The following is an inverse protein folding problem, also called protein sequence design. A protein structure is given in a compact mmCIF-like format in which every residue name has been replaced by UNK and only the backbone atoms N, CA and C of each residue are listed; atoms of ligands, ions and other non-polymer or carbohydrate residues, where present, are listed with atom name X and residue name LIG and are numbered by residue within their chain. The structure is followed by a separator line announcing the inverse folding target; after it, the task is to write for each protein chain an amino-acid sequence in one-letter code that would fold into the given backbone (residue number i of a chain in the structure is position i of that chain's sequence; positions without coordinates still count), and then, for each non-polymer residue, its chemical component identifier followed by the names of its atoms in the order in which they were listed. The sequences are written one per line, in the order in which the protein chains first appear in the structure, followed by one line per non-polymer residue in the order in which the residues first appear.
data_IF_977499310714
#
_entry.id   IF_977499310714
#
_cell.length_a   1.000
_cell.length_b   1.000
_cell.length_c   1.000
_cell.angle_alpha   90.00
_cell.angle_beta   90.00
_cell.angle_gamma   90.00
#
_symmetry.space_group_name_H-M   'P 1'
#
loop_
_entity.id
_entity.type
_entity.pdbx_description
1 polymer ?
#
# COMPACT_ATOMS: atom_id res chain seq x y z
N UNK A 1 -7.44 5.68 -4.29
CA UNK A 1 -7.98 6.77 -5.08
C UNK A 1 -5.96 7.84 -4.98
N UNK A 2 -5.76 7.51 -6.27
CA UNK A 2 -4.70 8.34 -6.69
C UNK A 2 -4.18 10.02 -6.96
N UNK A 3 -3.06 10.71 -6.80
CA UNK A 3 -3.08 11.54 -6.62
C UNK A 3 -3.63 12.48 -7.76
N UNK A 4 -3.51 11.99 -9.12
CA UNK A 4 -4.13 12.61 -10.21
C UNK A 4 -5.88 12.11 -10.43
N UNK A 5 -6.80 11.62 -9.38
CA UNK A 5 -7.79 11.29 -9.04
C UNK A 5 -8.27 12.50 -8.60
N UNK A 6 -7.13 12.69 -7.66
CA UNK A 6 -7.50 14.36 -6.68
C UNK A 6 -7.73 15.37 -7.29
N UNK A 7 -6.61 15.76 -8.42
CA UNK A 7 -6.91 16.28 -9.32
C UNK A 7 -7.66 16.21 -10.58
N UNK A 8 -8.66 15.82 -10.53
CA UNK A 8 -9.82 15.69 -11.24
C UNK A 8 -9.35 15.17 -12.94
N UNK A 9 -8.10 14.09 -12.99
CA UNK A 9 -7.75 13.78 -14.08
C UNK A 9 -8.24 12.53 -14.01
N UNK A 10 -8.40 12.03 -15.24
CA UNK A 10 -8.90 10.84 -15.64
C UNK A 10 -8.03 9.85 -15.07
N UNK A 11 -8.54 8.22 -14.92
CA UNK A 11 -8.26 7.88 -14.23
C UNK A 11 -7.25 6.56 -15.39
N UNK A 12 -6.40 5.82 -15.07
CA UNK A 12 -5.81 4.72 -16.16
C UNK A 12 -4.68 3.61 -15.12
N UNK A 13 -3.97 2.99 -15.53
CA UNK A 13 -3.97 1.80 -15.03
C UNK A 13 -2.86 2.25 -14.18
N UNK A 14 -1.98 3.57 -14.06
CA UNK A 14 -1.16 3.81 -13.10
C UNK A 14 -1.69 4.21 -11.16
N UNK A 15 -3.24 4.77 -12.11
CA UNK A 15 -3.69 5.54 -10.99
C UNK A 15 -4.49 3.78 -9.98
N UNK A 16 -4.89 2.55 -10.44
CA UNK A 16 -4.72 1.73 -9.93
C UNK A 16 -3.55 0.92 -8.76
N UNK A 17 -2.05 1.56 -9.83
CA UNK A 17 -1.46 0.63 -9.21
C UNK A 17 -0.89 1.90 -7.86
N UNK A 18 -1.16 3.16 -8.04
CA UNK A 18 -0.78 3.84 -7.00
C UNK A 18 -1.91 3.66 -6.37
N UNK A 19 -2.78 3.30 -6.32
CA UNK A 19 -4.05 3.12 -5.18
C UNK A 19 -3.76 1.44 -4.56
N UNK A 20 -3.03 0.19 -5.09
CA UNK A 20 -2.10 -0.48 -4.48
C UNK A 20 -1.16 -0.41 -3.82
N UNK A 21 -0.23 0.49 -4.01
CA UNK A 21 0.91 0.97 -3.53
C UNK A 21 0.17 1.70 -2.38
N UNK A 22 -0.78 2.26 -1.89
CA UNK A 22 -0.91 2.82 -1.12
C UNK A 22 -1.72 1.52 0.10
N UNK A 23 -2.73 0.98 -0.91
CA UNK A 23 -3.17 -0.65 0.21
C UNK A 23 -1.79 -0.99 1.03
N UNK A 24 -0.92 -1.34 -0.05
CA UNK A 24 0.31 -2.57 0.85
C UNK A 24 0.69 -1.24 2.37
N UNK A 25 1.06 0.01 1.88
CA UNK A 25 1.15 1.28 3.43
C UNK A 25 0.42 0.77 4.18
N UNK A 26 -0.94 1.09 3.90
CA UNK A 26 -1.88 0.98 4.87
C UNK A 26 -1.48 -0.19 5.87
N UNK A 27 -1.81 -1.89 5.11
CA UNK A 27 -1.35 -3.43 5.77
C UNK A 27 -0.26 -2.67 6.63
N UNK A 28 0.85 -2.53 6.21
CA UNK A 28 2.36 -2.50 7.20
C UNK A 28 2.03 -1.43 8.24
N UNK A 29 1.55 -0.56 8.02
CA UNK A 29 1.81 0.83 8.99
C UNK A 29 0.27 0.51 9.79
N UNK A 30 -0.69 0.00 9.50
CA UNK A 30 -2.37 0.25 10.08
C UNK A 30 -2.64 1.54 9.99
N UNK A 31 -2.45 2.47 9.77
CA UNK A 31 -2.40 3.88 8.89
C UNK A 31 -1.93 4.64 8.04
N UNK A 32 -2.26 5.48 7.39
CA UNK A 32 -1.72 6.76 6.33
C UNK A 32 -2.25 7.83 6.73
N UNK A 33 -0.81 8.49 6.70
CA UNK A 33 -1.01 10.27 6.81
C UNK A 33 -2.31 10.98 6.81
N UNK A 34 -2.95 10.81 5.51
CA UNK A 34 -4.21 11.79 4.84
C UNK A 34 -5.82 10.67 5.63
N UNK A 35 -5.49 9.90 6.46
CA UNK A 35 -6.82 9.44 7.05
C UNK A 35 -6.93 10.41 8.67
N UNK A 36 -8.42 10.63 9.02
CA UNK A 36 -8.70 10.96 9.65
C UNK A 36 -8.86 12.75 9.86
N UNK A 37 -8.37 13.68 8.93
CA UNK A 37 -8.24 14.37 8.61
C UNK A 37 -9.65 15.41 8.95
N UNK A 38 -9.80 16.47 9.79
CA UNK A 38 -10.96 17.34 10.02
C UNK A 38 -11.19 18.14 8.77
N UNK A 39 -12.24 18.54 8.61
CA UNK A 39 -13.06 19.18 7.52
C UNK A 39 -14.05 19.95 7.67
N UNK A 40 -14.64 20.66 7.32
CA UNK A 40 -16.08 21.17 7.75
C UNK A 40 -16.87 20.91 6.14
N UNK A 41 -16.53 20.42 4.95
CA UNK A 41 -17.14 20.33 3.93
C UNK A 41 -16.54 19.16 3.31
N UNK A 42 -17.60 18.19 2.76
CA UNK A 42 -17.08 17.05 1.98
C UNK A 42 -15.86 16.94 0.97
N UNK A 43 -15.76 18.60 0.03
CA UNK A 43 -15.05 18.85 -0.97
C UNK A 43 -13.98 19.12 -0.43
N UNK A 44 -14.00 20.04 0.80
CA UNK A 44 -12.53 20.55 1.62
C UNK A 44 -11.77 18.96 1.77
N UNK A 45 -12.41 17.95 2.53
CA UNK A 45 -12.09 16.89 3.04
C UNK A 45 -11.54 16.21 1.76
N UNK A 46 -11.46 15.86 0.90
CA UNK A 46 -10.89 15.40 -0.65
C UNK A 46 -9.71 16.36 -0.97
N UNK A 47 -10.10 17.47 -0.80
CA UNK A 47 -9.17 18.59 -1.23
C UNK A 47 -7.70 18.25 -0.28
N UNK A 48 -8.16 18.39 1.24
CA UNK A 48 -7.12 18.03 1.83
C UNK A 48 -6.01 16.88 2.15
N UNK A 49 -7.39 15.45 1.74
CA UNK A 49 -6.78 14.05 1.73
C UNK A 49 -5.36 14.22 0.32
N UNK A 50 -5.92 14.74 -0.66
CA UNK A 50 -4.83 14.84 -1.93
C UNK A 50 -3.39 15.59 -1.61
N UNK A 51 -3.33 17.12 -1.06
CA UNK A 51 -2.51 17.82 -0.42
C UNK A 51 -1.77 16.97 0.27
N UNK A 52 -2.34 16.08 1.17
CA UNK A 52 -1.45 15.49 2.24
C UNK A 52 -0.86 14.12 1.62
N UNK A 53 -1.74 14.20 0.34
CA UNK A 53 -0.81 12.66 -0.72
C UNK A 53 0.25 13.54 -1.44
N UNK A 54 0.43 14.18 -1.63
CA UNK A 54 1.45 15.10 -2.60
C UNK A 54 2.47 15.72 -1.82
N UNK A 55 1.81 15.76 -0.74
CA UNK A 55 2.90 16.69 0.39
C UNK A 55 3.57 15.69 1.31
N UNK A 56 3.43 14.34 1.19
CA UNK A 56 4.25 13.33 1.67
C UNK A 56 4.85 12.56 1.01
N UNK A 57 6.55 12.61 1.51
CA UNK A 57 7.57 12.01 0.48
C UNK A 57 6.64 10.90 0.45
N UNK A 58 7.35 9.86 -0.35
CA UNK A 58 7.71 8.51 -0.72
C UNK A 58 8.28 7.83 0.34
N UNK A 59 9.77 8.41 0.37
CA UNK A 59 10.76 8.10 1.94
C UNK A 59 10.08 8.49 3.01
N UNK A 60 9.59 9.63 3.32
CA UNK A 60 8.56 9.19 4.49
C UNK A 60 7.31 8.53 5.15
N UNK A 61 6.68 8.20 3.52
CA UNK A 61 5.87 7.14 3.67
C UNK A 61 6.40 5.47 4.04
N UNK A 62 7.46 5.25 3.52
CA UNK A 62 7.89 4.27 3.10
C UNK A 62 9.23 3.65 4.40
N UNK A 63 9.20 4.87 5.46
CA UNK A 63 10.31 4.36 6.38
C UNK A 63 9.58 3.56 7.73
N UNK A 64 11.11 2.87 7.52
CA UNK A 64 10.72 1.67 8.62
C UNK A 64 10.60 0.11 7.50
N UNK A 65 10.49 0.51 6.70
CA UNK A 65 10.19 -0.79 5.66
C UNK A 65 10.83 -1.35 4.59
N UNK A 66 10.36 -2.06 3.81
CA UNK A 66 11.44 -2.53 2.66
C UNK A 66 11.62 -1.62 1.95
N UNK A 67 13.05 -1.35 0.96
CA UNK A 67 12.98 -0.56 0.30
C UNK A 67 12.45 -0.30 -0.64
N UNK A 68 12.09 -1.77 -1.18
CA UNK A 68 11.31 -2.13 -2.74
C UNK A 68 9.75 -1.71 -2.44
N UNK A 69 8.99 -0.75 -1.33
CA UNK A 69 7.78 -0.31 -1.12
C UNK A 69 7.99 1.41 -2.23
N UNK A 70 9.09 1.98 -1.53
CA UNK A 70 9.73 2.88 -2.18
C UNK A 70 9.98 3.29 -3.19
N UNK A 71 10.32 2.11 -3.50
CA UNK A 71 10.82 1.82 -5.19
C UNK A 71 9.68 1.74 -6.15
N UNK A 72 8.61 0.45 -5.40
CA UNK A 72 7.51 0.52 -6.05
C UNK A 72 7.10 1.70 -6.33
N UNK A 73 6.37 2.20 -5.07
CA UNK A 73 5.51 3.95 -5.30
C UNK A 73 6.39 4.72 -6.34
N UNK A 74 7.64 5.06 -6.12
CA UNK A 74 8.42 5.77 -7.48
C UNK A 74 8.03 5.48 -8.68
N UNK A 75 8.34 4.21 -9.01
CA UNK A 75 7.88 4.04 -10.34
C UNK A 75 6.19 3.86 -10.59
N UNK A 76 5.65 3.66 -10.29
CA UNK A 76 3.82 3.86 -10.09
C UNK A 76 3.46 5.65 -10.45
N UNK A 77 4.26 6.26 -9.91
CA UNK A 77 4.12 7.82 -9.56
C UNK A 77 4.77 8.19 -10.72
N UNK A 78 5.81 7.65 -11.94
CA UNK A 78 6.62 8.31 -12.68
C UNK A 78 6.05 7.60 -14.10
N UNK A 79 5.03 6.66 -13.87
CA UNK A 79 4.62 6.27 -15.50
C UNK A 79 3.55 7.28 -15.79
N UNK A 80 3.38 7.36 -17.18
CA UNK A 80 3.09 8.30 -18.20
C UNK A 80 1.67 7.56 -18.24
N UNK A 81 0.24 8.54 -18.48
CA UNK A 81 -1.49 8.30 -18.54
C UNK A 81 -1.40 7.27 -19.37
N UNK A 82 -1.02 6.66 -20.75
CA UNK A 82 -1.02 5.52 -22.03
C UNK A 82 0.25 4.70 -21.33
N UNK A 83 0.99 4.81 -20.94
CA UNK A 83 2.13 3.62 -20.11
C UNK A 83 1.10 2.67 -19.98
N UNK A 84 2.06 1.54 -20.36
CA UNK A 84 2.14 0.03 -19.82
C UNK A 84 3.03 -0.32 -19.04
N UNK A 85 2.51 -0.55 -17.76
CA UNK A 85 3.23 -0.71 -16.48
C UNK A 85 4.23 -1.64 -16.74
N UNK A 86 5.26 -2.10 -16.59
CA UNK A 86 6.32 -3.26 -16.04
C UNK A 86 5.81 -3.89 -15.29
N UNK A 87 4.48 -4.91 -15.61
CA UNK A 87 3.74 -5.57 -14.15
C UNK A 87 5.04 -6.94 -13.68
N UNK A 88 5.69 -7.70 -14.65
CA UNK A 88 6.67 -8.39 -14.58
C UNK A 88 7.82 -8.06 -13.36
N UNK A 89 8.57 -6.68 -13.93
CA UNK A 89 9.13 -6.59 -12.33
C UNK A 89 8.59 -6.18 -11.50
N UNK A 90 7.85 -5.45 -11.63
CA UNK A 90 6.65 -5.11 -10.22
C UNK A 90 7.03 -6.28 -8.93
N UNK A 91 6.16 -7.58 -9.74
CA UNK A 91 6.16 -9.10 -9.23
C UNK A 91 7.41 -9.31 -8.74
N UNK A 92 8.59 -9.21 -10.15
CA UNK A 92 9.69 -9.86 -9.31
C UNK A 92 10.56 -9.26 -8.18
N UNK A 93 10.13 -7.69 -8.09
CA UNK A 93 10.66 -7.18 -6.88
C UNK A 93 10.56 -7.74 -5.44
N UNK A 94 9.06 -7.66 -5.43
CA UNK A 94 8.63 -8.20 -4.05
C UNK A 94 8.72 -9.84 -3.92
N UNK A 95 9.09 -10.79 -4.78
CA UNK A 95 8.81 -12.29 -4.82
C UNK A 95 10.82 -12.37 -4.51
N UNK A 96 11.50 -11.17 -5.10
CA UNK A 96 13.03 -11.42 -4.30
C UNK A 96 12.85 -11.04 -3.55
N UNK A 97 12.46 -10.02 -2.45
CA UNK A 97 12.35 -9.64 -1.04
C UNK A 97 12.32 -10.58 -0.68
N UNK A 98 11.15 -11.69 -0.69
CA UNK A 98 10.64 -12.73 -0.41
C UNK A 98 11.73 -13.73 0.04
N UNK A 99 12.30 -14.19 -1.09
CA UNK A 99 13.19 -15.21 -1.17
C UNK A 99 13.96 -14.57 -0.27
N UNK A 100 14.83 -13.42 -0.40
CA UNK A 100 15.90 -12.29 0.05
C UNK A 100 15.53 -12.63 2.22
N UNK A 101 14.31 -12.78 2.45
CA UNK A 101 13.65 -12.52 3.75
C UNK A 101 13.59 -14.14 4.29
N UNK A 102 13.38 -15.04 3.43
CA UNK A 102 13.60 -16.86 3.44
C UNK A 102 12.53 -17.04 3.93
N UNK A 103 11.33 -16.38 3.33
CA UNK A 103 9.77 -16.94 3.68
C UNK A 103 9.57 -18.01 2.73
N UNK A 104 8.99 -19.23 3.47
CA UNK A 104 8.48 -20.03 2.18
C UNK A 104 7.03 -19.85 1.79
N UNK A 105 7.07 -20.17 0.03
CA UNK A 105 5.80 -19.76 -0.55
C UNK A 105 4.80 -21.20 -0.12
N UNK A 106 4.35 -21.29 1.34
CA UNK A 106 3.68 -22.30 1.62
C UNK A 106 1.85 -21.80 1.71
N UNK A 107 1.30 -20.79 1.47
CA UNK A 107 0.39 -20.48 1.63
C UNK A 107 -0.48 -20.16 2.83
N UNK A 108 0.83 -19.78 4.09
CA UNK A 108 0.25 -19.32 5.27
C UNK A 108 -0.12 -18.43 5.41
N UNK A 109 -0.83 -16.93 6.03
CA UNK A 109 -0.77 -15.83 6.07
C UNK A 109 -1.78 -15.30 7.38
N UNK A 110 -1.42 -14.43 7.60
CA UNK A 110 -1.49 -13.74 9.58
C UNK A 110 -2.68 -14.25 9.97
N UNK A 111 -3.74 -14.22 9.52
CA UNK A 111 -5.28 -15.16 9.54
C UNK A 111 -5.05 -16.30 9.20
N UNK A 112 -4.49 -17.20 8.54
CA UNK A 112 -4.28 -19.03 8.69
C UNK A 112 -4.07 -19.37 9.69
N UNK A 113 -4.38 -18.62 10.71
CA UNK A 113 -4.23 -19.59 12.78
C UNK A 113 -4.79 -20.84 12.13
N UNK A 114 -3.46 -21.79 12.43
CA UNK A 114 -3.77 -23.55 12.36
C UNK A 114 -4.61 -23.27 13.37
N UNK A 115 -5.76 -24.52 13.13
CA UNK A 115 -6.66 -24.65 14.01
C UNK A 115 -6.10 -25.26 15.34
N UNK A 116 -5.07 -25.72 15.46
CA UNK A 116 -3.94 -25.99 16.57
C UNK A 116 -3.86 -24.69 17.67
N UNK A 117 -3.46 -23.60 17.22
CA UNK A 117 -3.06 -22.63 18.02
C UNK A 117 -4.99 -21.62 18.53
N UNK A 118 -5.83 -22.08 17.70
CA UNK A 118 -7.12 -21.52 18.20
C UNK A 118 -7.82 -22.28 18.91
N UNK A 119 -7.52 -23.51 19.11
CA UNK A 119 -8.28 -24.56 20.26
C UNK A 119 -6.94 -24.41 21.16
N UNK A 120 -5.88 -24.36 21.23
CA UNK A 120 -5.28 -23.62 22.41
C UNK A 120 -5.53 -22.65 23.04
N UNK A 121 -5.52 -21.55 22.89
CA UNK A 121 -6.37 -20.07 23.17
C UNK A 121 -7.71 -20.51 24.07
N UNK A 122 -8.25 -20.99 23.12
CA UNK A 122 -9.73 -21.41 23.99
C UNK A 122 -9.55 -22.48 25.29
N UNK A 123 -8.61 -23.26 25.04
CA UNK A 123 -8.74 -24.00 26.53
C UNK A 123 -7.92 -22.99 27.43
N UNK A 124 -6.86 -22.35 27.06
CA UNK A 124 -6.61 -21.37 28.51
C UNK A 124 -7.55 -20.27 28.45
N UNK A 125 -8.56 -19.93 28.05
CA UNK A 125 -9.14 -19.04 28.47
C UNK A 125 -10.64 -19.44 29.46
N UNK A 126 -10.81 -20.84 29.30
CA UNK A 126 -12.12 -21.50 29.99
C UNK A 126 -11.48 -21.86 31.48
#
# INVERSE_FOLDING_TARGET
MSINTHLGREQSRRDDLEAMGHMFMYFLRGSLPWQGLKADTLKDRYQKIGETKRNTPVESLCEGHPEEMATYLKYVRRLEFTETPDYDYLRKMFKDLFIKKGFADDGIFDWTDTMEESNLRREKSA
#
